data_IF_905053750092
#
_entry.id   IF_905053750092
#
_cell.length_a   1.000
_cell.length_b   1.000
_cell.length_c   1.000
_cell.angle_alpha   90.00
_cell.angle_beta   90.00
_cell.angle_gamma   90.00
#
_symmetry.space_group_name_H-M   'P 1'
#
loop_
_entity.id
_entity.type
_entity.pdbx_description
1 polymer ?
#
# COMPACT_ATOMS: atom_id res chain seq x y z
N UNK A 1 -12.74 -5.53 4.02
CA UNK A 1 -13.43 -6.32 3.75
C UNK A 1 -14.15 -7.50 4.60
N UNK A 2 -15.41 -7.78 4.38
CA UNK A 2 -16.28 -8.27 5.12
C UNK A 2 -15.51 -10.22 5.37
N UNK A 3 -15.92 -11.19 6.04
CA UNK A 3 -15.64 -12.12 5.81
C UNK A 3 -15.52 -13.25 4.82
N UNK A 4 -16.95 -13.08 4.22
CA UNK A 4 -17.64 -13.79 3.40
C UNK A 4 -16.48 -13.62 1.78
N UNK A 5 -16.51 -11.95 1.85
CA UNK A 5 -15.43 -11.60 0.61
C UNK A 5 -14.45 -12.24 0.69
N UNK A 6 -13.63 -12.31 1.65
CA UNK A 6 -12.68 -12.92 1.64
C UNK A 6 -12.28 -14.48 1.69
N UNK A 7 -13.42 -15.15 1.79
CA UNK A 7 -13.33 -16.62 1.80
C UNK A 7 -13.62 -16.87 0.55
N UNK A 8 -14.42 -15.80 -0.41
CA UNK A 8 -14.61 -15.75 -1.92
C UNK A 8 -13.42 -15.78 -2.72
N UNK A 9 -13.01 -14.97 -2.01
CA UNK A 9 -11.59 -14.56 -3.09
C UNK A 9 -10.23 -15.67 -2.65
N UNK A 10 -10.56 -16.54 -1.92
CA UNK A 10 -9.80 -16.98 -1.42
C UNK A 10 -9.93 -18.41 -2.03
N UNK A 11 -11.23 -18.97 -2.14
CA UNK A 11 -11.68 -20.16 -3.19
C UNK A 11 -11.25 -19.46 -4.74
N UNK A 12 -11.62 -18.47 -5.26
CA UNK A 12 -11.20 -18.00 -6.37
C UNK A 12 -10.39 -18.15 -7.08
N UNK A 13 -9.00 -17.47 -5.95
CA UNK A 13 -7.63 -18.03 -6.34
C UNK A 13 -6.92 -19.24 -6.12
N UNK A 14 -7.67 -20.35 -5.38
CA UNK A 14 -7.18 -21.43 -4.71
C UNK A 14 -8.08 -22.80 -5.14
N UNK A 15 -9.16 -22.69 -5.46
CA UNK A 15 -9.59 -23.53 -6.13
C UNK A 15 -10.83 -23.96 -5.17
N UNK A 16 -10.00 -24.08 -3.96
CA UNK A 16 -11.01 -24.59 -2.51
C UNK A 16 -11.34 -24.07 -1.53
N UNK A 17 -11.83 -24.53 -0.54
CA UNK A 17 -12.11 -23.46 0.67
C UNK A 17 -11.40 -23.78 1.88
N UNK A 18 -10.75 -23.20 2.31
CA UNK A 18 -9.63 -22.26 3.45
C UNK A 18 -10.02 -22.20 4.96
N UNK A 19 -10.00 -22.55 5.97
CA UNK A 19 -10.37 -21.58 7.67
C UNK A 19 -9.54 -20.29 6.81
N UNK A 20 -10.16 -19.19 7.39
CA UNK A 20 -9.51 -17.87 7.67
C UNK A 20 -8.28 -17.69 7.99
N UNK A 21 -8.11 -18.39 9.20
CA UNK A 21 -7.12 -18.81 9.78
C UNK A 21 -5.83 -19.72 9.47
N UNK A 22 -5.78 -20.34 8.38
CA UNK A 22 -5.38 -20.82 7.25
C UNK A 22 -3.83 -19.92 6.54
N UNK A 23 -2.73 -20.71 7.29
CA UNK A 23 -1.64 -20.45 6.41
C UNK A 23 -1.40 -20.04 4.63
N UNK A 24 -2.37 -20.70 4.15
CA UNK A 24 -2.97 -20.75 2.51
C UNK A 24 -3.69 -19.86 2.34
N UNK A 25 -4.41 -19.66 3.46
CA UNK A 25 -6.11 -18.20 3.13
C UNK A 25 -5.01 -17.20 3.34
N UNK A 26 -4.30 -16.93 4.24
CA UNK A 26 -3.15 -15.44 4.39
C UNK A 26 -2.64 -15.32 3.38
N UNK A 27 -1.63 -16.38 2.69
CA UNK A 27 -0.86 -16.48 1.41
C UNK A 27 -1.74 -15.71 0.02
N UNK A 28 -3.25 -16.18 0.24
CA UNK A 28 -3.46 -16.21 -0.97
C UNK A 28 -4.26 -14.83 -1.08
N UNK A 29 -4.56 -13.95 -0.23
CA UNK A 29 -5.14 -12.59 0.11
C UNK A 29 -3.64 -11.86 0.41
N UNK A 30 -2.51 -12.75 0.77
CA UNK A 30 -1.13 -11.52 0.58
C UNK A 30 -0.66 -11.71 -0.98
N UNK A 31 -0.76 -12.52 -1.80
CA UNK A 31 -0.51 -12.58 -3.20
C UNK A 31 -1.66 -11.69 -4.04
N UNK A 32 -2.74 -11.32 -3.79
CA UNK A 32 -3.91 -10.43 -4.51
C UNK A 32 -3.23 -8.93 -3.89
N UNK A 33 -2.89 -8.74 -2.96
CA UNK A 33 -2.74 -7.25 -2.49
C UNK A 33 -1.38 -7.10 -2.75
N UNK A 34 0.18 -8.27 -3.05
CA UNK A 34 1.55 -7.49 -3.62
C UNK A 34 0.61 -7.20 -4.94
N UNK A 35 -0.33 -7.88 -5.80
CA UNK A 35 -0.36 -7.91 -7.26
C UNK A 35 -0.87 -6.56 -7.33
N UNK A 36 -1.65 -6.10 -6.69
CA UNK A 36 -2.34 -5.17 -6.59
C UNK A 36 -1.94 -3.30 -6.36
N UNK A 37 -1.03 -4.10 -5.67
CA UNK A 37 0.36 -2.85 -4.82
C UNK A 37 1.45 -2.60 -6.21
N UNK A 38 1.81 -3.89 -6.48
CA UNK A 38 2.61 -4.11 -7.63
C UNK A 38 2.41 -3.34 -8.98
N UNK A 39 0.98 -3.47 -9.60
CA UNK A 39 0.63 -3.02 -10.62
C UNK A 39 0.30 -1.85 -10.49
N UNK A 40 0.08 -0.98 -9.16
CA UNK A 40 -0.23 0.38 -9.00
C UNK A 40 0.94 0.99 -9.17
N UNK A 41 2.15 0.53 -8.62
CA UNK A 41 3.29 0.99 -8.20
C UNK A 41 3.58 1.47 -9.82
N UNK A 42 4.07 0.14 -10.44
CA UNK A 42 4.40 0.24 -12.18
C UNK A 42 3.34 1.26 -12.87
N UNK A 43 2.10 1.02 -12.91
CA UNK A 43 1.47 2.40 -13.41
C UNK A 43 2.08 4.17 -13.56
N UNK A 44 1.96 4.00 -12.12
CA UNK A 44 2.12 4.95 -11.36
C UNK A 44 4.02 5.61 -11.99
N UNK A 45 4.74 4.60 -12.11
CA UNK A 45 6.23 4.78 -12.42
C UNK A 45 5.53 5.52 -13.98
N UNK A 46 5.37 4.13 -15.16
CA UNK A 46 4.84 4.42 -16.42
C UNK A 46 4.43 6.08 -16.53
N UNK A 47 3.21 6.57 -15.76
CA UNK A 47 2.83 7.19 -15.54
C UNK A 47 3.75 8.94 -15.13
N UNK A 48 4.95 8.98 -15.05
CA UNK A 48 6.20 9.66 -14.48
C UNK A 48 6.30 10.28 -13.19
N UNK A 49 5.68 9.11 -12.62
CA UNK A 49 5.69 9.19 -10.86
C UNK A 49 6.18 7.93 -10.66
N UNK A 50 7.47 7.64 -9.87
CA UNK A 50 8.26 6.42 -9.57
C UNK A 50 7.92 6.40 -7.84
N UNK A 51 7.04 5.82 -7.36
CA UNK A 51 6.43 5.45 -6.24
C UNK A 51 6.54 4.44 -5.64
N UNK A 52 6.81 5.01 -4.04
CA UNK A 52 7.50 3.77 -3.19
C UNK A 52 6.57 3.09 -2.37
N UNK A 53 6.09 2.10 -2.74
CA UNK A 53 4.74 1.20 -2.14
C UNK A 53 5.38 0.10 -0.90
N UNK A 54 5.27 0.49 0.25
CA UNK A 54 5.45 -0.35 0.79
C UNK A 54 4.49 -1.64 0.58
N UNK A 55 5.04 -3.05 1.53
CA UNK A 55 4.63 -4.08 1.35
C UNK A 55 3.01 -3.99 2.05
N UNK A 56 1.76 -4.98 1.26
CA UNK A 56 0.94 -4.87 2.00
C UNK A 56 0.75 -5.68 3.38
N UNK A 57 -0.19 -5.26 4.29
CA UNK A 57 -0.25 -6.08 5.54
C UNK A 57 -1.42 -6.29 5.69
N UNK A 58 -1.88 -7.93 6.06
CA UNK A 58 -2.90 -8.41 6.49
C UNK A 58 -3.24 -8.42 7.84
N UNK A 59 -4.76 -7.58 8.34
CA UNK A 59 -4.96 -8.09 9.65
C UNK A 59 -6.21 -8.17 9.67
N UNK A 60 -6.64 -9.52 10.57
CA UNK A 60 -7.57 -9.85 10.82
C UNK A 60 -8.34 -10.06 12.41
N UNK A 61 -9.19 -9.64 12.23
CA UNK A 61 -10.11 -9.07 13.63
C UNK A 61 -11.42 -8.41 13.24
N UNK A 62 -12.36 -8.80 14.41
CA UNK A 62 -13.34 -8.02 14.27
C UNK A 62 -13.66 -6.58 14.77
N UNK A 63 -13.87 -5.54 13.92
CA UNK A 63 -14.42 -4.16 13.81
C UNK A 63 -12.42 -3.05 14.38
N UNK A 64 -11.36 -3.87 13.37
CA UNK A 64 -10.74 -3.80 12.97
C UNK A 64 -10.60 -2.11 11.99
N UNK A 65 -10.47 -1.12 12.80
CA UNK A 65 -9.98 0.50 12.07
C UNK A 65 -8.80 0.84 11.99
N UNK A 66 -8.59 1.16 10.73
CA UNK A 66 -7.19 2.04 10.51
C UNK A 66 -7.33 3.23 10.94
N UNK A 67 -6.56 3.59 11.93
CA UNK A 67 -6.51 4.87 12.50
C UNK A 67 -6.15 6.15 11.40
N UNK A 68 -6.95 7.17 11.13
CA UNK A 68 -7.11 8.47 10.77
C UNK A 68 -5.74 8.94 10.76
N UNK A 69 -4.75 8.43 9.99
CA UNK A 69 -3.59 9.26 9.99
C UNK A 69 -3.86 10.87 9.13
N UNK A 70 -3.09 11.83 9.41
CA UNK A 70 -3.71 12.84 8.93
C UNK A 70 -3.51 13.04 7.54
N UNK A 71 -3.58 12.32 6.47
CA UNK A 71 -2.97 12.41 5.21
C UNK A 71 -4.37 12.40 4.29
N UNK A 72 -4.96 12.75 3.51
CA UNK A 72 -5.85 12.98 2.63
C UNK A 72 -6.05 11.60 2.08
N UNK A 73 -6.78 10.64 1.99
CA UNK A 73 -7.22 9.06 1.42
C UNK A 73 -8.40 9.29 0.28
N UNK A 74 -7.99 8.81 -0.58
CA UNK A 74 -8.98 8.44 -1.54
C UNK A 74 -9.23 7.09 -1.50
N UNK A 75 -11.04 6.76 -1.20
CA UNK A 75 -11.57 5.85 -1.02
C UNK A 75 -12.22 5.20 -2.24
N UNK A 76 -11.79 3.87 -2.00
CA UNK A 76 -12.53 3.12 -3.56
C UNK A 76 -13.53 1.72 -3.21
N UNK A 77 -14.51 2.15 -3.15
CA UNK A 77 -15.28 0.95 -3.05
C UNK A 77 -15.11 -0.30 -4.06
N UNK A 78 -15.15 -1.35 -4.18
CA UNK A 78 -15.36 -2.06 -5.32
C UNK A 78 -16.45 -2.96 -4.66
N UNK A 79 -17.30 -3.63 -5.73
CA UNK A 79 -18.88 -3.76 -5.58
C UNK A 79 -18.49 -5.18 -6.21
N UNK A 80 -18.92 -6.47 -5.76
CA UNK A 80 -18.53 -7.87 -6.65
C UNK A 80 -19.80 -8.35 -6.11
N UNK A 81 -20.05 -9.73 -6.91
CA UNK A 81 -21.44 -10.64 -6.06
C UNK A 81 -20.74 -10.96 -5.04
N UNK A 82 -20.00 -11.47 -4.60
CA UNK A 82 -19.22 -11.57 -3.34
C UNK A 82 -19.48 -10.97 -2.41
N UNK A 83 -19.40 -9.46 -2.61
CA UNK A 83 -19.25 -8.14 -1.71
C UNK A 83 -18.85 -7.68 -1.61
N UNK A 84 -18.33 -6.85 -0.86
CA UNK A 84 -17.66 -5.26 -1.13
C UNK A 84 -16.08 -5.43 -0.23
N UNK A 85 -15.21 -4.72 -1.66
CA UNK A 85 -13.98 -4.64 -0.84
C UNK A 85 -13.49 -3.31 -1.10
N UNK A 86 -12.82 -2.54 -0.10
CA UNK A 86 -12.71 -1.26 0.23
C UNK A 86 -11.25 -0.85 0.27
N UNK A 87 -10.82 -0.20 -1.10
CA UNK A 87 -8.95 0.51 -0.78
C UNK A 87 -9.33 1.69 -0.45
N UNK A 88 -8.14 1.72 0.56
CA UNK A 88 -7.99 3.24 1.08
C UNK A 88 -6.55 3.66 0.56
N UNK A 89 -6.09 4.67 -0.36
CA UNK A 89 -5.03 5.15 -1.11
C UNK A 89 -5.26 6.43 -0.05
N UNK A 90 -3.52 6.24 0.20
CA UNK A 90 -3.26 7.94 0.79
C UNK A 90 -1.78 8.19 0.11
N UNK A 91 -1.27 9.24 -0.69
CA UNK A 91 0.00 9.73 -0.87
C UNK A 91 0.36 10.96 -0.62
N UNK A 92 1.60 10.52 -0.75
CA UNK A 92 2.52 11.88 -0.44
C UNK A 92 3.79 12.13 -0.85
N UNK A 93 3.68 13.13 -1.60
CA UNK A 93 4.49 13.91 -2.70
C UNK A 93 5.80 13.69 -1.86
N UNK A 94 7.16 13.58 -2.08
CA UNK A 94 8.31 13.20 -1.42
C UNK A 94 8.96 14.53 -2.23
N UNK A 95 9.05 16.03 -2.41
CA UNK A 95 9.82 16.41 -2.89
C UNK A 95 11.49 16.35 -2.44
N UNK A 96 12.02 15.83 -3.42
CA UNK A 96 14.22 15.43 -3.19
C UNK A 96 13.89 17.09 -2.82
N UNK A 97 14.00 17.64 -1.78
CA UNK A 97 14.21 18.76 -1.38
C UNK A 97 15.63 18.99 -0.43
N UNK A 98 16.68 19.55 -1.38
CA UNK A 98 18.16 19.89 -0.32
C UNK A 98 19.15 18.76 -0.17
N UNK A 99 19.59 18.07 -1.02
CA UNK A 99 21.27 17.50 -0.62
C UNK A 99 22.11 17.77 -1.10
N UNK A 100 21.94 19.17 -1.63
CA UNK A 100 23.32 20.04 -2.50
C UNK A 100 22.96 21.43 -1.48
N UNK A 101 23.98 21.74 -0.38
CA UNK A 101 24.65 22.84 -0.20
C UNK A 101 25.29 22.62 0.80
N UNK A 102 26.39 22.01 0.96
CA UNK A 102 27.23 21.83 2.41
C UNK A 102 28.74 21.78 1.26
N UNK A 103 28.86 22.59 0.47
CA UNK A 103 30.47 23.10 -0.04
C UNK A 103 30.71 24.66 0.30
N UNK A 104 30.84 24.71 1.13
CA UNK A 104 31.91 26.19 1.76
C UNK A 104 33.44 25.56 1.46
N UNK A 105 33.83 26.35 0.55
CA UNK A 105 35.41 26.25 0.28
C UNK A 105 36.33 26.66 0.56
N UNK A 106 37.45 26.84 0.76
CA UNK A 106 38.51 28.27 1.33
C UNK A 106 38.31 29.46 0.88
N UNK A 107 38.21 30.66 1.86
CA UNK A 107 38.91 31.58 1.47
C UNK A 107 39.38 32.25 2.66
N UNK A 108 40.64 32.72 3.07
CA UNK A 108 41.03 33.29 3.78
C UNK A 108 41.17 34.48 3.80
N UNK A 109 40.78 34.61 5.53
CA UNK A 109 40.65 36.31 5.67
C UNK A 109 42.47 36.75 7.06
N UNK A 110 42.83 37.36 6.30
CA UNK A 110 43.88 37.44 7.05
C UNK A 110 43.78 39.03 7.69
N UNK A 111 43.64 39.45 8.57
CA UNK A 111 44.01 40.93 9.15
C UNK A 111 43.24 41.22 10.88
N UNK A 112 44.13 41.44 11.69
CA UNK A 112 43.37 41.77 13.04
C UNK A 112 44.64 42.08 13.87
#
# INVERSE_FOLDING_TARGET
MELHMAKGIIRAMTGQDFPITDPMAESALGELANLVTGYASGTLEQAGWPSRISPPRIVRGTGVRFANSAINMLTVPIITELGQITIYLALREVHPAARATGSEGPTGGMTG
#
